data_IF_113098394402
#
_entry.id   IF_113098394402
#
_cell.length_a   1.000
_cell.length_b   1.000
_cell.length_c   1.000
_cell.angle_alpha   90.00
_cell.angle_beta   90.00
_cell.angle_gamma   90.00
#
_symmetry.space_group_name_H-M   'P 1'
#
loop_
_entity.id
_entity.type
_entity.pdbx_description
1 polymer ?
#
# COMPACT_ATOMS: atom_id res chain seq x y z
N UNK A 1 16.47 -1.81 -10.92
CA UNK A 1 16.86 -1.14 -9.87
C UNK A 1 16.20 -1.44 -8.21
N UNK A 2 15.00 -2.61 -8.59
CA UNK A 2 14.45 -3.11 -7.41
C UNK A 2 15.32 -3.96 -6.87
N UNK A 3 16.33 -5.32 -7.43
CA UNK A 3 17.10 -5.92 -6.47
C UNK A 3 18.41 -5.51 -5.67
N UNK A 4 18.73 -4.09 -5.67
CA UNK A 4 19.56 -3.87 -4.87
C UNK A 4 18.74 -3.42 -3.34
N UNK A 5 17.57 -2.66 -3.43
CA UNK A 5 16.89 -2.82 -2.48
C UNK A 5 16.56 -4.19 -1.63
N UNK A 6 16.59 -5.21 -2.03
CA UNK A 6 15.99 -6.49 -1.24
C UNK A 6 17.31 -7.02 -0.46
N UNK A 7 18.52 -6.32 -1.35
CA UNK A 7 19.80 -7.10 -0.69
C UNK A 7 20.47 -5.59 0.09
N UNK A 8 20.14 -4.95 0.14
CA UNK A 8 19.76 -4.05 1.42
C UNK A 8 19.11 -3.98 2.81
N UNK A 9 18.29 -4.44 2.63
CA UNK A 9 17.03 -5.23 3.32
C UNK A 9 17.47 -6.76 4.21
N UNK A 10 18.21 -7.67 3.53
CA UNK A 10 18.76 -8.52 3.93
C UNK A 10 20.16 -8.75 4.85
N UNK A 11 20.90 -7.45 4.15
CA UNK A 11 21.92 -6.93 4.69
C UNK A 11 22.00 -6.54 6.72
N UNK A 12 20.63 -5.53 6.14
CA UNK A 12 19.92 -4.85 7.52
C UNK A 12 20.07 -6.00 8.56
N UNK A 13 19.00 -7.02 8.18
CA UNK A 13 18.12 -8.10 8.96
C UNK A 13 20.13 -8.82 9.65
N UNK A 14 20.78 -9.20 8.76
CA UNK A 14 22.08 -10.26 8.77
C UNK A 14 22.52 -9.57 9.86
N UNK A 15 23.20 -8.01 10.11
CA UNK A 15 23.34 -6.91 10.41
C UNK A 15 22.57 -7.12 12.47
N UNK A 16 21.38 -7.18 12.17
CA UNK A 16 20.93 -6.90 13.23
C UNK A 16 20.83 -8.33 14.28
N UNK A 17 20.66 -9.96 13.05
CA UNK A 17 20.99 -10.94 14.20
C UNK A 17 22.66 -11.38 14.83
N UNK A 18 23.38 -10.93 13.83
CA UNK A 18 24.88 -11.07 13.85
C UNK A 18 25.32 -10.07 15.75
N UNK A 19 24.76 -8.82 14.88
CA UNK A 19 24.97 -8.11 16.68
C UNK A 19 24.23 -8.62 17.82
N UNK A 20 22.70 -8.59 17.89
CA UNK A 20 22.00 -9.93 18.76
C UNK A 20 22.78 -11.04 19.69
N UNK A 21 22.84 -11.63 18.27
CA UNK A 21 23.93 -12.69 18.62
C UNK A 21 25.21 -12.37 19.43
N UNK A 22 26.15 -11.65 19.01
CA UNK A 22 27.09 -10.88 19.73
C UNK A 22 26.99 -10.60 21.41
N UNK A 23 25.84 -9.67 21.58
CA UNK A 23 25.64 -9.31 22.07
C UNK A 23 25.15 -10.17 23.50
N UNK A 24 24.35 -10.99 22.95
CA UNK A 24 23.74 -12.48 23.85
C UNK A 24 25.02 -13.52 24.11
N UNK A 25 25.80 -13.28 23.56
CA UNK A 25 27.02 -14.24 23.62
C UNK A 25 28.12 -13.70 24.54
N UNK A 26 28.15 -11.72 24.69
CA UNK A 26 29.10 -11.18 25.55
C UNK A 26 28.01 -11.14 27.05
N UNK A 27 26.99 -11.09 26.67
CA UNK A 27 26.28 -11.19 28.48
C UNK A 27 26.34 -12.56 28.72
N UNK A 28 26.24 -13.80 28.28
CA UNK A 28 26.25 -14.72 28.72
C UNK A 28 28.10 -15.09 29.50
N UNK A 29 28.84 -14.90 28.26
CA UNK A 29 29.94 -14.98 28.67
C UNK A 29 30.30 -14.14 30.57
N UNK A 30 29.96 -13.05 30.33
CA UNK A 30 30.01 -12.32 31.76
C UNK A 30 29.16 -13.03 33.19
N UNK A 31 27.86 -13.46 32.51
CA UNK A 31 27.28 -14.02 33.11
C UNK A 31 28.03 -15.32 33.78
N UNK A 32 28.90 -15.92 32.87
CA UNK A 32 29.83 -16.82 33.51
C UNK A 32 30.65 -16.24 34.25
N UNK A 33 31.56 -15.71 33.92
CA UNK A 33 32.56 -15.19 35.03
C UNK A 33 32.24 -13.98 36.15
N UNK A 34 30.75 -13.78 36.19
CA UNK A 34 29.87 -13.04 37.35
C UNK A 34 29.52 -14.49 38.34
N UNK A 35 29.00 -15.39 37.47
CA UNK A 35 29.28 -16.74 38.55
C UNK A 35 30.24 -17.08 39.12
N UNK A 36 31.46 -17.31 38.92
CA UNK A 36 32.60 -17.71 39.05
C UNK A 36 33.19 -17.27 40.33
N UNK A 37 32.53 -15.80 40.12
CA UNK A 37 32.84 -14.74 41.07
C UNK A 37 31.98 -14.83 42.82
N UNK A 38 30.78 -15.16 42.45
CA UNK A 38 29.52 -15.34 43.08
C UNK A 38 29.81 -16.76 44.15
N UNK A 39 30.03 -17.48 43.51
CA UNK A 39 30.02 -18.82 44.08
C UNK A 39 31.72 -19.27 43.54
N UNK A 40 32.54 -19.24 44.36
CA UNK A 40 33.71 -19.62 44.45
C UNK A 40 34.02 -21.33 44.75
N UNK A 41 33.65 -21.46 45.60
CA UNK A 41 32.95 -22.71 46.49
C UNK A 41 32.88 -24.09 44.98
N UNK A 42 32.11 -23.35 43.67
CA UNK A 42 31.72 -24.30 42.61
C UNK A 42 32.40 -24.33 41.95
N UNK A 43 33.81 -23.11 41.89
CA UNK A 43 35.16 -23.42 40.96
C UNK A 43 36.28 -24.08 41.32
N UNK A 44 36.48 -24.03 42.93
CA UNK A 44 37.00 -25.05 43.87
C UNK A 44 36.67 -26.38 43.88
N UNK A 45 35.27 -26.54 43.72
CA UNK A 45 34.84 -27.98 43.66
C UNK A 45 34.76 -28.94 42.35
N UNK A 46 34.88 -27.99 41.00
CA UNK A 46 35.22 -28.32 39.69
C UNK A 46 36.94 -29.10 39.87
N UNK A 47 37.63 -28.25 40.72
CA UNK A 47 38.93 -28.28 40.65
C UNK A 47 39.86 -28.85 41.58
N UNK A 48 38.98 -29.29 43.05
CA UNK A 48 39.21 -30.34 44.23
C UNK A 48 40.36 -28.94 44.89
N UNK A 49 40.07 -27.92 44.97
CA UNK A 49 41.21 -27.01 45.65
C UNK A 49 40.13 -25.96 46.73
N UNK A 50 40.68 -25.83 47.43
CA UNK A 50 40.16 -24.69 48.87
C UNK A 50 40.25 -23.69 48.51
N UNK A 51 39.01 -23.18 48.47
CA UNK A 51 38.61 -21.59 48.16
C UNK A 51 39.61 -20.32 48.80
N UNK A 52 40.27 -19.33 48.02
CA UNK A 52 41.10 -18.17 48.35
C UNK A 52 40.22 -16.87 49.36
N UNK A 53 40.81 -16.75 50.94
CA UNK A 53 40.54 -16.04 51.02
C UNK A 53 40.91 -14.75 50.87
N UNK A 54 40.15 -13.72 50.32
CA UNK A 54 40.39 -12.14 50.05
C UNK A 54 39.48 -11.68 48.80
N UNK A 55 38.19 -11.73 48.29
CA UNK A 55 37.54 -11.69 46.65
C UNK A 55 37.86 -9.87 46.99
N UNK A 56 38.17 -9.65 45.74
CA UNK A 56 38.51 -7.93 45.82
C UNK A 56 37.00 -7.59 44.91
N UNK A 57 36.62 -6.11 45.26
CA UNK A 57 35.80 -5.75 44.98
C UNK A 57 35.28 -5.55 42.94
N UNK A 58 34.52 -5.55 42.37
CA UNK A 58 33.63 -5.57 41.37
C UNK A 58 34.06 -4.58 40.72
N UNK A 59 34.94 -3.87 39.58
CA UNK A 59 34.79 -2.84 38.58
C UNK A 59 33.51 -2.12 38.41
N UNK A 60 32.66 -0.68 38.85
CA UNK A 60 31.75 -0.28 38.80
C UNK A 60 31.40 -0.37 37.33
N UNK A 61 32.97 0.10 36.79
CA UNK A 61 32.88 0.41 35.04
C UNK A 61 32.27 -0.48 34.15
N UNK A 62 32.33 -1.24 34.71
CA UNK A 62 31.37 -2.45 33.57
C UNK A 62 29.88 -2.74 33.58
N UNK A 63 29.44 -1.93 34.90
CA UNK A 63 27.69 -1.87 34.85
C UNK A 63 27.41 -0.82 33.82
N UNK A 64 28.57 0.54 33.88
CA UNK A 64 28.12 1.81 33.18
C UNK A 64 28.25 1.13 31.39
N UNK A 65 29.42 0.44 31.07
CA UNK A 65 29.29 0.75 30.01
C UNK A 65 28.31 -0.13 29.30
N UNK A 66 27.52 -1.21 29.68
CA UNK A 66 26.66 -1.61 29.50
C UNK A 66 25.43 -1.44 29.27
N UNK A 67 24.82 -0.50 30.29
CA UNK A 67 23.74 0.89 30.36
C UNK A 67 23.76 1.84 29.03
N UNK A 68 25.61 2.18 29.02
CA UNK A 68 25.59 2.89 27.48
C UNK A 68 25.04 2.34 26.14
N UNK A 69 25.78 1.49 26.18
CA UNK A 69 25.68 0.21 25.25
C UNK A 69 24.05 0.04 24.79
N UNK A 70 23.71 -0.51 25.42
CA UNK A 70 22.07 -0.33 25.51
C UNK A 70 21.14 0.47 24.97
N UNK A 71 21.73 2.01 25.53
CA UNK A 71 21.28 3.38 25.03
C UNK A 71 20.72 3.56 23.66
N UNK A 72 22.27 3.10 23.24
CA UNK A 72 22.91 3.63 21.84
C UNK A 72 21.96 2.50 20.65
N UNK A 73 22.01 1.34 20.71
CA UNK A 73 21.31 0.80 20.18
C UNK A 73 19.77 0.81 20.21
N UNK A 74 19.06 1.06 21.27
CA UNK A 74 17.88 1.90 21.12
C UNK A 74 17.48 2.73 20.08
N UNK A 75 18.91 3.69 20.46
CA UNK A 75 18.22 4.90 19.54
C UNK A 75 18.49 4.69 17.90
N UNK A 76 19.43 3.76 17.51
CA UNK A 76 19.57 3.80 16.07
C UNK A 76 18.55 2.87 15.54
N UNK A 77 18.04 2.01 15.88
CA UNK A 77 16.77 1.07 15.61
C UNK A 77 15.67 2.02 15.97
N UNK A 78 15.35 2.73 16.74
CA UNK A 78 14.17 3.47 16.38
C UNK A 78 14.21 4.54 15.41
N UNK A 79 16.08 5.26 15.16
CA UNK A 79 16.06 5.93 14.53
C UNK A 79 16.01 5.33 12.44
N UNK A 80 16.60 3.76 12.31
CA UNK A 80 16.04 3.56 11.27
C UNK A 80 14.75 3.21 10.96
N UNK A 81 13.95 2.69 12.06
CA UNK A 81 12.38 2.81 11.84
C UNK A 81 11.59 3.86 11.79
N UNK A 82 12.05 4.33 11.84
CA UNK A 82 11.40 6.45 11.72
C UNK A 82 12.01 6.82 10.17
N UNK A 83 13.21 6.52 10.25
CA UNK A 83 13.43 7.06 8.34
C UNK A 83 12.95 5.98 7.48
N UNK A 84 12.62 5.03 8.43
CA UNK A 84 12.10 3.69 6.55
C UNK A 84 10.01 3.85 6.89
N UNK A 85 9.84 4.56 8.23
CA UNK A 85 8.63 4.93 8.10
C UNK A 85 8.42 6.52 7.19
N UNK A 86 9.51 7.32 6.90
CA UNK A 86 9.40 8.73 6.64
C UNK A 86 9.18 8.14 4.86
N UNK A 87 10.07 7.45 4.26
CA UNK A 87 10.32 6.83 2.90
C UNK A 87 8.55 6.03 2.69
N UNK A 88 7.70 5.15 3.78
CA UNK A 88 6.58 4.82 3.08
C UNK A 88 5.78 5.69 3.62
N UNK A 89 5.43 6.64 4.42
CA UNK A 89 4.54 7.64 4.26
C UNK A 89 5.16 8.74 3.11
N UNK A 90 6.02 8.80 2.39
CA UNK A 90 6.34 9.54 1.05
C UNK A 90 5.64 8.81 -0.12
N UNK A 91 5.79 7.58 -0.05
CA UNK A 91 5.08 6.60 -1.07
C UNK A 91 3.58 6.46 -0.84
N UNK A 92 3.21 6.19 -0.15
CA UNK A 92 1.53 6.77 0.44
C UNK A 92 0.99 8.08 0.08
N UNK A 93 1.88 9.25 -0.12
CA UNK A 93 1.33 10.31 -0.71
C UNK A 93 1.33 10.65 -2.30
N UNK A 94 2.34 9.81 -2.53
CA UNK A 94 2.20 9.47 -4.12
C UNK A 94 0.54 9.03 -4.47
N UNK A 95 0.50 7.70 -4.06
CA UNK A 95 -0.32 7.09 -4.09
C UNK A 95 -1.88 8.19 -4.19
N UNK A 96 -2.02 8.45 -2.74
CA UNK A 96 -3.47 9.47 -2.86
C UNK A 96 -3.22 10.69 -3.73
N UNK A 97 -2.00 11.16 -4.21
CA UNK A 97 -1.87 12.09 -5.40
C UNK A 97 -2.56 11.82 -6.66
N UNK A 98 -2.09 10.26 -6.71
CA UNK A 98 -2.60 10.30 -8.09
C UNK A 98 -3.94 9.44 -8.22
N UNK A 99 -4.26 9.05 -6.83
CA UNK A 99 -5.62 8.65 -7.00
C UNK A 99 -6.50 9.77 -7.43
N UNK A 100 -6.08 11.08 -6.35
CA UNK A 100 -6.83 12.40 -6.71
C UNK A 100 -6.69 12.67 -8.38
N UNK A 101 -5.73 12.71 -9.03
CA UNK A 101 -5.84 12.46 -10.19
C UNK A 101 -6.91 12.21 -11.41
N UNK A 102 -6.85 10.31 -10.41
CA UNK A 102 -7.20 9.66 -11.14
C UNK A 102 -9.18 10.36 -11.39
N UNK A 103 -9.41 10.56 -10.29
CA UNK A 103 -10.71 11.15 -9.98
C UNK A 103 -11.13 12.50 -10.69
N UNK A 104 -9.66 13.48 -10.51
CA UNK A 104 -10.34 14.59 -11.48
C UNK A 104 -10.28 14.62 -13.20
N UNK A 105 -9.51 13.70 -13.35
CA UNK A 105 -9.93 13.38 -14.94
C UNK A 105 -10.85 12.59 -15.70
N UNK A 106 -11.36 11.23 -14.02
CA UNK A 106 -12.35 11.41 -14.60
C UNK A 106 -13.77 11.96 -14.67
N UNK A 107 -14.17 12.85 -13.58
CA UNK A 107 -14.56 14.14 -13.35
C UNK A 107 -14.84 15.09 -14.90
N UNK A 108 -13.71 15.23 -15.19
CA UNK A 108 -13.52 16.08 -16.58
C UNK A 108 -13.86 15.42 -18.24
N UNK A 109 -13.91 13.88 -17.71
CA UNK A 109 -14.47 13.27 -19.18
C UNK A 109 -15.87 12.87 -18.97
N UNK A 110 -16.55 13.03 -17.89
CA UNK A 110 -17.66 12.83 -17.25
C UNK A 110 -18.33 14.12 -17.63
N UNK A 111 -17.99 15.16 -17.49
CA UNK A 111 -18.43 16.12 -18.00
C UNK A 111 -18.41 16.75 -19.22
N UNK A 112 -17.39 16.25 -20.47
CA UNK A 112 -16.82 16.70 -21.48
C UNK A 112 -18.30 15.79 -22.34
N UNK A 113 -18.85 14.46 -21.83
CA UNK A 113 -19.37 13.19 -21.95
C UNK A 113 -20.55 13.85 -22.19
N UNK A 114 -21.04 15.11 -21.21
CA UNK A 114 -22.77 15.37 -20.76
C UNK A 114 -22.42 16.38 -21.84
N UNK A 115 -21.68 17.52 -22.20
CA UNK A 115 -21.89 18.47 -22.90
C UNK A 115 -21.73 17.60 -24.56
N UNK A 116 -21.01 17.03 -24.59
CA UNK A 116 -20.81 16.70 -26.13
C UNK A 116 -22.49 15.53 -26.16
N UNK A 117 -23.02 15.39 -25.45
CA UNK A 117 -24.37 14.75 -25.55
C UNK A 117 -25.50 15.47 -25.49
N UNK A 118 -25.18 17.32 -24.42
CA UNK A 118 -26.51 17.77 -24.63
C UNK A 118 -26.93 18.89 -26.25
N UNK A 119 -25.39 18.81 -27.33
CA UNK A 119 -25.44 19.76 -28.25
C UNK A 119 -25.94 18.62 -29.48
N UNK A 120 -26.38 17.23 -29.37
CA UNK A 120 -26.89 16.69 -30.16
C UNK A 120 -28.52 16.75 -29.48
N UNK A 121 -29.49 17.70 -30.08
CA UNK A 121 -30.70 17.32 -30.25
C UNK A 121 -30.73 16.08 -31.19
N UNK A 122 -31.64 15.58 -30.99
CA UNK A 122 -31.68 14.02 -31.40
C UNK A 122 -32.23 14.22 -32.82
N UNK A 123 -32.05 14.59 -33.81
CA UNK A 123 -32.83 14.97 -35.26
C UNK A 123 -32.97 13.37 -35.68
N UNK A 124 -33.94 13.12 -36.64
CA UNK A 124 -34.37 12.00 -37.14
C UNK A 124 -33.50 11.94 -38.45
N UNK A 125 -33.02 10.84 -38.51
CA UNK A 125 -31.62 10.62 -39.34
C UNK A 125 -32.44 10.39 -41.03
N UNK A 126 -33.32 10.03 -40.89
CA UNK A 126 -33.98 9.74 -42.00
C UNK A 126 -34.25 10.99 -42.98
N UNK A 127 -35.16 12.27 -42.48
CA UNK A 127 -35.84 14.03 -43.14
C UNK A 127 -34.61 14.74 -42.62
N UNK A 128 -34.02 14.73 -41.27
CA UNK A 128 -32.97 15.53 -40.97
C UNK A 128 -33.40 17.25 -40.78
N UNK A 129 -35.50 17.21 -40.84
CA UNK A 129 -35.82 18.20 -40.63
C UNK A 129 -36.70 18.01 -39.08
N UNK A 130 -37.05 17.43 -38.77
CA UNK A 130 -37.75 17.15 -37.33
C UNK A 130 -37.20 15.92 -36.35
N UNK A 131 -37.17 16.60 -34.84
CA UNK A 131 -36.25 15.44 -33.68
C UNK A 131 -37.00 14.24 -33.96
N UNK A 132 -36.46 13.32 -34.11
CA UNK A 132 -36.10 11.65 -33.75
C UNK A 132 -37.48 11.48 -32.49
N UNK A 133 -38.49 11.38 -32.14
CA UNK A 133 -39.35 11.28 -31.18
C UNK A 133 -40.03 9.60 -31.19
N UNK A 134 -39.47 8.67 -32.35
CA UNK A 134 -39.94 6.93 -32.16
C UNK A 134 -39.14 6.49 -31.28
N UNK A 135 -39.78 5.67 -30.30
CA UNK A 135 -38.91 4.60 -29.56
C UNK A 135 -39.46 3.27 -30.36
N UNK A 136 -38.59 2.27 -31.13
CA UNK A 136 -38.96 0.98 -31.28
C UNK A 136 -38.59 -0.12 -30.22
N UNK A 137 -39.48 -0.80 -30.02
CA UNK A 137 -39.57 -1.68 -28.93
C UNK A 137 -39.35 -3.14 -30.08
N UNK A 138 -39.14 -3.93 -29.18
CA UNK A 138 -38.28 -4.07 -28.03
C UNK A 138 -36.59 -3.68 -27.82
N UNK A 139 -35.93 -3.40 -28.88
CA UNK A 139 -34.52 -2.96 -29.50
C UNK A 139 -34.15 -1.40 -28.55
N UNK A 140 -35.18 -0.50 -28.04
CA UNK A 140 -35.16 0.66 -27.67
C UNK A 140 -34.53 1.88 -28.16
N UNK A 141 -34.27 1.58 -29.59
CA UNK A 141 -33.43 2.76 -30.50
C UNK A 141 -34.09 3.70 -30.76
N UNK A 142 -34.18 4.99 -30.61
CA UNK A 142 -34.78 6.47 -30.92
C UNK A 142 -33.56 7.02 -31.85
N UNK A 143 -34.26 7.24 -33.09
CA UNK A 143 -33.74 7.70 -33.93
C UNK A 143 -34.31 8.46 -35.00
N UNK A 144 -35.71 8.15 -35.40
CA UNK A 144 -36.39 8.65 -36.56
C UNK A 144 -37.74 9.71 -36.08
N UNK A 145 -38.62 10.61 -36.43
CA UNK A 145 -39.69 11.00 -36.39
C UNK A 145 -40.90 10.15 -36.78
N UNK A 146 -42.26 10.49 -36.16
CA UNK A 146 -43.31 10.24 -36.37
C UNK A 146 -43.39 9.69 -38.08
N UNK A 147 -43.54 10.66 -38.83
CA UNK A 147 -43.82 10.72 -40.00
C UNK A 147 -42.61 9.53 -40.74
N UNK A 148 -41.32 9.48 -39.89
CA UNK A 148 -40.30 8.52 -40.48
C UNK A 148 -40.87 7.32 -40.63
N UNK A 149 -41.15 7.35 -39.15
CA UNK A 149 -41.46 5.86 -38.31
C UNK A 149 -42.44 4.56 -39.32
N UNK A 150 -43.36 5.61 -40.21
CA UNK A 150 -44.12 4.70 -40.63
C UNK A 150 -43.68 4.24 -41.96
N UNK A 151 -42.21 4.58 -42.87
CA UNK A 151 -42.30 4.27 -43.91
C UNK A 151 -41.24 3.23 -43.38
N UNK A 152 -40.55 2.67 -42.05
CA UNK A 152 -39.64 1.85 -41.72
C UNK A 152 -40.24 0.74 -41.12
N UNK A 153 -39.84 -0.57 -41.27
CA UNK A 153 -40.00 -1.83 -40.72
C UNK A 153 -39.32 -2.54 -40.05
N UNK A 154 -37.72 -2.05 -40.16
CA UNK A 154 -36.57 -2.90 -39.67
C UNK A 154 -36.05 -1.66 -39.26
N UNK A 155 -35.14 -1.97 -38.02
CA UNK A 155 -34.34 -0.99 -37.15
C UNK A 155 -33.26 -0.91 -37.73
N UNK A 156 -32.39 0.49 -38.10
CA UNK A 156 -31.38 0.34 -38.67
C UNK A 156 -30.07 0.16 -37.50
N UNK A 157 -30.05 -0.27 -36.59
CA UNK A 157 -29.19 -0.30 -35.93
C UNK A 157 -28.87 -1.50 -35.47
N UNK A 158 -30.57 -1.88 -35.23
CA UNK A 158 -30.28 -4.03 -34.68
C UNK A 158 -30.68 -4.79 -35.76
N UNK A 159 -31.17 -4.30 -37.28
CA UNK A 159 -31.85 -5.01 -38.06
C UNK A 159 -32.98 -6.05 -37.95
N UNK A 160 -33.43 -5.36 -36.17
CA UNK A 160 -34.45 -6.48 -36.22
C UNK A 160 -35.80 -5.72 -36.10
N UNK A 161 -37.09 -6.33 -36.56
CA UNK A 161 -37.99 -6.30 -37.10
C UNK A 161 -39.12 -4.99 -35.76
N UNK A 162 -39.50 -4.10 -35.29
CA UNK A 162 -40.23 -3.90 -34.38
C UNK A 162 -41.48 -4.43 -33.81
N UNK A 163 -41.85 -4.99 -32.63
CA UNK A 163 -43.27 -5.21 -32.36
C UNK A 163 -44.41 -4.41 -32.17
N UNK A 164 -43.71 -3.16 -31.63
CA UNK A 164 -44.24 -1.68 -31.39
C UNK A 164 -43.48 -0.74 -31.35
N UNK A 165 -44.50 0.70 -31.63
CA UNK A 165 -43.99 2.00 -32.10
C UNK A 165 -44.20 2.89 -30.76
N UNK A 166 -43.25 3.85 -30.04
CA UNK A 166 -44.08 4.53 -29.08
C UNK A 166 -43.27 5.93 -29.59
N UNK A 167 -44.75 6.83 -29.56
CA UNK A 167 -44.02 8.32 -29.75
C UNK A 167 -43.77 8.69 -28.06
N UNK A 168 -42.18 9.41 -27.96
CA UNK A 168 -42.02 9.73 -26.75
C UNK A 168 -41.20 11.24 -26.87
N UNK A 169 -41.87 11.96 -26.00
CA UNK A 169 -41.35 13.80 -26.56
C UNK A 169 -40.16 13.75 -24.98
N UNK A 170 -39.28 14.00 -25.68
CA UNK A 170 -38.29 14.53 -24.79
C UNK A 170 -38.12 16.20 -24.34
N UNK A 171 -39.06 16.02 -23.34
CA UNK A 171 -38.87 17.11 -22.33
C UNK A 171 -36.80 17.60 -21.95
#
# INVERSE_FOLDING_TARGET
>A
MIAWANLWGTFCEISVWLYTYVVIWLSHSMASQVRAMFYPQWAATAKGMDPPEGSAPSPSWIYEGVAWSGGLILILTLGCALADGWKSRQALRRLHDSLGQAESLCGDLSQKLVNLGESQEKMCILCYTSGANVLFQPCLHLFCCDDCSNKIHICPFCHKPPSSKTVVFLV
#
